data_IF_464894533898
#
_entry.id   IF_464894533898
#
_cell.length_a   1.000
_cell.length_b   1.000
_cell.length_c   1.000
_cell.angle_alpha   90.00
_cell.angle_beta   90.00
_cell.angle_gamma   90.00
#
_symmetry.space_group_name_H-M   'P 1'
#
loop_
_entity.id
_entity.type
_entity.pdbx_description
1 polymer ?
#
# COMPACT_ATOMS: atom_id res chain seq x y z
N UNK A 1 -4.09 2.92 -13.75
CA UNK A 1 -3.90 3.07 -12.41
C UNK A 1 -2.60 2.53 -11.65
N UNK A 2 -1.70 1.44 -12.15
CA UNK A 2 -0.37 2.00 -11.36
C UNK A 2 0.72 3.12 -12.36
N UNK A 3 1.06 3.31 -13.62
CA UNK A 3 1.29 4.33 -14.26
C UNK A 3 1.04 5.60 -13.75
N UNK A 4 0.24 5.93 -12.79
CA UNK A 4 -0.69 7.15 -12.23
C UNK A 4 0.30 7.48 -10.73
N UNK A 5 0.27 6.13 -10.48
CA UNK A 5 1.05 6.08 -9.42
C UNK A 5 2.76 6.68 -9.22
N UNK A 6 3.34 5.51 -10.51
CA UNK A 6 4.50 6.07 -10.70
C UNK A 6 4.66 7.59 -11.11
N UNK A 7 3.98 8.41 -11.72
CA UNK A 7 4.00 9.71 -11.33
C UNK A 7 3.80 10.66 -11.03
N UNK A 8 3.73 9.71 -9.41
CA UNK A 8 4.38 11.06 -8.45
C UNK A 8 5.26 11.78 -8.24
N UNK A 9 5.58 12.90 -7.64
CA UNK A 9 6.60 13.65 -7.22
C UNK A 9 7.63 12.44 -6.12
N UNK A 10 8.79 12.45 -6.77
CA UNK A 10 9.44 11.86 -6.08
C UNK A 10 11.18 13.24 -6.35
N UNK A 11 11.87 13.35 -5.23
CA UNK A 11 12.90 13.87 -4.82
C UNK A 11 14.08 12.85 -5.52
N UNK A 12 15.11 13.61 -5.95
CA UNK A 12 16.36 13.22 -6.56
C UNK A 12 15.83 11.32 -7.22
N UNK A 13 14.88 11.23 -8.04
CA UNK A 13 14.43 10.33 -8.70
C UNK A 13 14.23 9.14 -7.64
N UNK A 14 14.03 8.80 -6.45
CA UNK A 14 14.52 7.90 -5.61
C UNK A 14 13.21 6.75 -5.88
N UNK A 15 12.20 7.22 -6.14
CA UNK A 15 10.79 6.58 -6.36
C UNK A 15 10.84 5.35 -5.20
N UNK A 16 10.60 5.53 -4.19
CA UNK A 16 10.69 4.96 -2.78
C UNK A 16 9.48 3.43 -2.38
N UNK A 17 8.56 3.76 -3.65
CA UNK A 17 7.46 2.86 -3.41
C UNK A 17 7.59 1.87 -3.86
N UNK A 18 7.31 0.50 -3.38
CA UNK A 18 6.81 -0.94 -3.85
C UNK A 18 5.59 -1.42 -3.94
N UNK A 19 4.94 -1.64 -5.14
CA UNK A 19 3.48 -1.92 -5.06
C UNK A 19 3.37 -3.11 -5.37
N UNK A 20 2.73 -4.25 -4.12
CA UNK A 20 2.60 -5.32 -4.27
C UNK A 20 1.23 -6.05 -4.18
N UNK A 21 0.94 -6.52 -5.07
CA UNK A 21 -0.15 -7.20 -5.47
C UNK A 21 -0.58 -8.23 -4.40
N UNK A 22 -1.94 -8.40 -3.74
CA UNK A 22 -1.95 -9.66 -3.13
C UNK A 22 -3.24 -10.73 -3.81
N UNK A 23 -2.71 -11.42 -4.27
CA UNK A 23 -3.11 -12.87 -5.70
C UNK A 23 -4.12 -14.01 -4.40
N UNK A 24 -3.37 -13.80 -3.47
CA UNK A 24 -2.90 -15.66 -2.80
C UNK A 24 -3.87 -15.18 -1.62
N UNK A 25 -5.00 -15.68 -1.33
CA UNK A 25 -6.08 -15.78 -0.29
C UNK A 25 -5.65 -16.58 1.14
N UNK A 26 -4.61 -17.29 0.98
CA UNK A 26 -3.80 -17.37 2.20
C UNK A 26 -3.04 -16.29 2.93
N UNK A 27 -2.51 -15.50 1.61
CA UNK A 27 -1.50 -14.44 2.03
C UNK A 27 -2.31 -13.55 2.70
N UNK A 28 -3.99 -13.09 1.92
CA UNK A 28 -4.54 -12.47 2.56
C UNK A 28 -5.14 -12.57 3.33
N UNK A 29 -5.62 -13.61 3.78
CA UNK A 29 -6.10 -14.10 5.94
C UNK A 29 -5.20 -13.70 6.24
N UNK A 30 -3.92 -14.18 6.17
CA UNK A 30 -2.62 -13.85 6.94
C UNK A 30 -2.39 -12.57 7.23
N UNK A 31 -2.03 -11.47 6.30
CA UNK A 31 -2.28 -9.76 6.83
C UNK A 31 -3.41 -9.46 7.50
N UNK A 32 -4.59 -10.11 6.75
CA UNK A 32 -6.05 -9.44 8.12
C UNK A 32 -6.21 -10.37 9.19
N UNK A 33 -5.21 -10.98 9.70
CA UNK A 33 -5.20 -11.70 10.93
C UNK A 33 -4.23 -10.43 11.89
N UNK A 34 -3.18 -10.12 11.25
CA UNK A 34 -2.17 -9.36 11.71
C UNK A 34 -2.91 -8.15 12.18
N UNK A 35 -3.28 -7.17 10.94
CA UNK A 35 -4.36 -6.36 11.08
C UNK A 35 -5.19 -6.03 12.66
N UNK A 36 -6.35 -7.36 12.08
CA UNK A 36 -6.86 -7.08 13.49
C UNK A 36 -6.03 -7.55 14.88
N UNK A 37 -4.79 -8.00 14.89
CA UNK A 37 -3.88 -8.19 16.39
C UNK A 37 -3.54 -6.71 16.36
N UNK A 38 -2.74 -6.20 15.79
CA UNK A 38 -2.64 -4.71 15.66
C UNK A 38 -3.79 -3.60 15.92
N UNK A 39 -5.25 -4.11 15.52
CA UNK A 39 -5.65 -3.06 15.63
C UNK A 39 -6.65 -3.31 17.35
N UNK A 40 -6.12 -4.33 18.33
CA UNK A 40 -6.48 -4.64 19.34
C UNK A 40 -5.63 -3.77 20.10
N UNK A 41 -4.39 -3.69 19.51
CA UNK A 41 -3.31 -3.25 20.45
C UNK A 41 -3.08 -1.71 20.69
N UNK A 42 -3.71 -1.08 19.34
CA UNK A 42 -3.79 -0.04 18.99
C UNK A 42 -4.98 0.62 20.15
N UNK A 43 -5.44 0.26 19.35
CA UNK A 43 -7.11 0.43 20.66
C UNK A 43 -7.04 0.47 21.84
N UNK A 44 -6.07 -0.23 22.83
CA UNK A 44 -5.70 -0.57 23.95
C UNK A 44 -4.94 0.91 24.01
N UNK A 45 -4.04 1.31 23.32
CA UNK A 45 -3.00 2.73 23.61
C UNK A 45 -3.80 3.44 23.48
N UNK A 46 -5.30 3.74 22.79
CA UNK A 46 -5.69 4.87 22.63
C UNK A 46 -6.39 5.70 23.15
N UNK A 47 -6.68 4.77 24.55
CA UNK A 47 -7.76 4.39 25.77
C UNK A 47 -8.79 4.89 25.38
N UNK A 48 -9.74 6.11 25.79
CA UNK A 48 -11.17 6.54 25.58
C UNK A 48 -11.24 6.62 24.52
N UNK A 49 -10.52 6.95 23.45
CA UNK A 49 -11.37 6.55 22.03
C UNK A 49 -10.73 5.47 21.25
N UNK A 50 -10.89 4.01 21.95
CA UNK A 50 -10.17 2.83 22.29
C UNK A 50 -12.03 2.37 21.06
N UNK A 51 -13.04 2.27 21.33
CA UNK A 51 -14.08 1.97 20.91
C UNK A 51 -14.58 2.74 19.88
N UNK A 52 -14.17 3.86 19.29
CA UNK A 52 -14.47 4.75 17.73
C UNK A 52 -13.42 3.95 16.76
N UNK A 53 -12.28 3.60 17.87
CA UNK A 53 -11.38 3.10 16.15
C UNK A 53 -11.90 2.12 16.53
N UNK A 54 -11.96 0.85 16.95
CA UNK A 54 -13.17 -0.37 16.77
C UNK A 54 -13.68 -0.10 15.78
N UNK A 55 -14.72 0.51 15.87
CA UNK A 55 -15.72 1.16 14.68
C UNK A 55 -14.59 0.68 13.30
N UNK A 56 -13.76 0.79 12.98
CA UNK A 56 -13.25 1.02 11.73
C UNK A 56 -13.23 -0.37 11.42
N UNK A 57 -13.86 -0.66 10.10
CA UNK A 57 -14.09 -1.87 9.20
C UNK A 57 -12.52 -2.10 8.47
N UNK A 58 -12.05 -3.74 9.39
CA UNK A 58 -10.89 -4.08 8.52
C UNK A 58 -11.41 -5.14 7.31
N UNK A 59 -12.57 -5.51 7.77
CA UNK A 59 -12.93 -7.22 6.69
C UNK A 59 -12.82 -6.60 5.04
N UNK A 60 -12.65 -5.64 4.82
CA UNK A 60 -12.26 -4.58 3.61
C UNK A 60 -11.61 -5.82 2.96
N UNK A 61 -10.45 -6.06 4.01
CA UNK A 61 -9.13 -6.89 3.39
C UNK A 61 -9.23 -8.11 2.49
N UNK A 62 -10.68 -8.83 2.95
CA UNK A 62 -11.03 -10.03 2.96
C UNK A 62 -12.15 -9.82 1.30
N UNK A 63 -12.74 -8.49 1.40
CA UNK A 63 -13.41 -8.39 0.84
C UNK A 63 -13.87 -7.62 -0.33
N UNK A 64 -12.50 -6.93 -0.73
CA UNK A 64 -11.78 -6.05 -1.85
C UNK A 64 -11.76 -6.71 -3.41
N UNK A 65 -11.79 -6.18 -3.84
CA UNK A 65 -11.86 -7.08 -5.16
C UNK A 65 -10.21 -7.10 -5.73
N UNK A 66 -9.49 -6.20 -5.42
CA UNK A 66 -8.21 -6.07 -5.59
C UNK A 66 -7.21 -5.65 -3.82
N UNK A 67 -6.30 -6.93 -3.37
CA UNK A 67 -5.30 -6.06 -2.33
C UNK A 67 -4.32 -5.55 -2.98
N UNK A 68 -3.84 -4.23 -2.83
CA UNK A 68 -2.40 -3.79 -2.96
C UNK A 68 -1.90 -3.21 -1.68
N UNK A 69 -0.69 -3.44 -1.45
CA UNK A 69 0.46 -3.67 -0.16
C UNK A 69 1.48 -2.25 -0.60
N UNK A 70 1.25 -1.24 0.28
CA UNK A 70 2.93 -0.20 -0.32
C UNK A 70 3.22 -0.15 0.70
N UNK A 71 4.92 -0.69 -0.22
CA UNK A 71 5.92 -0.39 1.21
C UNK A 71 7.09 0.99 0.72
N UNK A 72 8.13 1.14 1.55
CA UNK A 72 8.89 1.85 1.54
C UNK A 72 9.83 1.13 1.08
N UNK A 73 10.20 0.97 -0.18
CA UNK A 73 12.19 0.70 -0.57
C UNK A 73 13.02 0.29 0.32
N UNK A 74 13.50 -0.93 0.45
CA UNK A 74 15.22 -1.10 1.30
C UNK A 74 16.27 -0.43 0.75
N UNK A 75 17.15 0.47 1.46
CA UNK A 75 18.42 1.37 1.02
C UNK A 75 18.16 2.27 1.09
N UNK A 76 16.72 2.70 1.07
CA UNK A 76 16.52 4.16 1.10
C UNK A 76 17.20 4.93 1.88
N UNK A 77 18.18 4.93 2.87
CA UNK A 77 18.82 5.94 3.66
C UNK A 77 19.95 6.55 2.80
N UNK A 78 20.31 5.58 1.82
CA UNK A 78 21.77 5.92 0.76
C UNK A 78 20.74 7.30 0.13
N UNK A 79 19.51 7.73 0.04
CA UNK A 79 19.10 8.73 -0.96
C UNK A 79 19.34 10.01 0.28
N UNK A 80 20.55 11.04 0.26
CA UNK A 80 20.34 11.90 0.74
C UNK A 80 19.81 13.15 0.72
N UNK A 81 19.87 13.08 -0.79
CA UNK A 81 19.25 14.63 -1.62
C UNK A 81 17.40 14.86 -0.79
N UNK A 82 17.13 15.70 -0.55
CA UNK A 82 15.67 15.87 -0.09
C UNK A 82 15.62 15.31 1.16
N UNK A 83 16.09 13.87 1.89
CA UNK A 83 15.68 13.44 2.97
C UNK A 83 16.96 13.85 4.05
N UNK A 84 18.02 14.79 3.25
CA UNK A 84 18.82 15.48 4.57
C UNK A 84 18.10 16.44 5.22
N UNK A 85 17.41 17.49 4.58
CA UNK A 85 16.51 18.38 5.27
C UNK A 85 15.32 18.16 5.80
N UNK A 86 14.71 17.08 4.68
CA UNK A 86 13.29 16.40 5.50
C UNK A 86 13.31 14.59 5.08
N UNK A 87 13.66 14.13 6.52
CA UNK A 87 13.50 12.97 7.18
C UNK A 87 12.93 11.90 5.99
N UNK A 88 11.64 12.34 6.33
CA UNK A 88 10.29 12.21 6.24
C UNK A 88 9.95 12.19 4.73
N UNK A 89 10.39 12.43 3.85
CA UNK A 89 10.36 13.08 2.46
C UNK A 89 10.05 11.48 1.59
N UNK A 90 10.72 10.84 1.82
CA UNK A 90 10.30 9.29 1.21
C UNK A 90 8.74 9.17 1.30
N UNK A 91 8.17 9.14 2.73
CA UNK A 91 6.80 8.96 3.26
C UNK A 91 5.85 10.17 2.50
N UNK A 92 6.74 11.36 2.38
CA UNK A 92 5.49 12.02 1.29
C UNK A 92 5.31 11.77 0.22
N UNK A 93 6.25 11.40 -0.64
CA UNK A 93 6.44 10.51 -1.75
C UNK A 93 5.93 9.58 -2.49
N UNK A 94 5.49 8.30 -0.94
CA UNK A 94 4.80 7.99 -1.21
C UNK A 94 3.64 7.61 -1.12
N UNK A 95 2.81 8.27 -0.06
CA UNK A 95 1.81 9.26 0.10
C UNK A 95 1.01 9.85 -1.44
N UNK A 96 2.08 10.76 -1.96
CA UNK A 96 1.25 10.83 -3.08
C UNK A 96 1.01 9.99 -4.14
N UNK A 97 2.06 8.72 -4.45
CA UNK A 97 1.30 7.86 -4.90
C UNK A 97 0.58 7.25 -4.84
N UNK A 98 0.14 6.98 -3.44
CA UNK A 98 -0.96 6.51 -3.27
C UNK A 98 -2.39 7.30 -3.52
N UNK A 99 -2.23 8.06 -3.33
CA UNK A 99 -3.35 9.31 -3.75
C UNK A 99 -3.54 9.47 -5.07
N UNK A 100 -2.31 9.47 -6.30
CA UNK A 100 -2.75 9.37 -7.40
C UNK A 100 -3.15 8.17 -8.03
N UNK A 101 -3.48 6.77 -7.35
CA UNK A 101 -3.90 5.57 -7.02
C UNK A 101 -5.40 5.46 -6.79
N UNK A 102 -5.49 6.30 -6.10
CA UNK A 102 -7.40 6.50 -5.42
C UNK A 102 -7.98 7.50 -6.19
N UNK A 103 -7.06 8.57 -7.11
CA UNK A 103 -7.67 9.41 -8.34
C UNK A 103 -7.90 8.59 -9.23
N UNK A 104 -7.09 7.60 -9.75
CA UNK A 104 -7.09 7.31 -11.03
C UNK A 104 -8.21 6.50 -11.06
N UNK A 105 -8.01 5.19 -9.91
CA UNK A 105 -9.03 4.47 -9.53
C UNK A 105 -10.31 5.68 -9.79
N UNK A 106 -10.68 6.23 -9.47
CA UNK A 106 -12.10 6.96 -8.90
C UNK A 106 -12.37 7.78 -10.64
N UNK A 107 -11.61 8.34 -11.09
CA UNK A 107 -11.63 8.58 -12.55
C UNK A 107 -11.59 7.34 -13.48
N UNK A 108 -11.02 6.26 -13.33
CA UNK A 108 -11.85 5.08 -13.95
C UNK A 108 -13.04 4.36 -13.78
N UNK A 109 -13.79 4.16 -12.60
CA UNK A 109 -14.86 4.04 -12.11
C UNK A 109 -15.83 4.74 -12.33
N UNK A 110 -15.80 6.19 -12.40
CA UNK A 110 -16.67 7.53 -13.30
C UNK A 110 -16.60 6.92 -14.51
N UNK A 111 -15.66 6.80 -15.61
CA UNK A 111 -15.68 6.65 -16.91
C UNK A 111 -16.28 4.80 -17.09
N UNK A 112 -16.60 4.13 -16.35
CA UNK A 112 -16.62 2.69 -16.90
C UNK A 112 -17.63 2.17 -15.85
N UNK A 113 -19.20 2.92 -16.21
CA UNK A 113 -20.25 2.82 -14.64
C UNK A 113 -21.02 1.31 -15.59
N UNK A 114 -20.60 0.40 -16.40
CA UNK A 114 -21.54 -0.28 -17.27
C UNK A 114 -20.71 -1.53 -17.37
N UNK A 115 -19.45 -1.62 -17.13
CA UNK A 115 -18.86 -3.17 -17.71
C UNK A 115 -18.02 -3.74 -16.58
N UNK A 116 -18.35 -4.55 -15.65
CA UNK A 116 -16.87 -5.41 -15.35
C UNK A 116 -15.28 -4.95 -15.10
N UNK A 117 -14.76 -4.51 -14.42
CA UNK A 117 -13.84 -3.69 -14.33
C UNK A 117 -12.98 -4.47 -14.86
N UNK A 118 -12.41 -4.73 -15.52
CA UNK A 118 -11.18 -5.99 -16.58
C UNK A 118 -10.11 -4.85 -16.23
N UNK A 119 -9.12 -5.31 -15.32
CA UNK A 119 -7.97 -4.80 -15.17
C UNK A 119 -7.30 -5.27 -16.81
N UNK A 120 -5.89 -5.07 -17.20
CA UNK A 120 -5.04 -5.26 -18.48
C UNK A 120 -4.08 -6.38 -17.46
N UNK A 121 -3.84 -7.36 -18.10
CA UNK A 121 -3.39 -8.89 -17.65
C UNK A 121 -1.64 -7.86 -18.11
N UNK A 122 -1.41 -7.13 -17.78
CA UNK A 122 -0.01 -6.38 -18.09
C UNK A 122 0.81 -6.22 -16.79
N UNK A 123 0.73 -7.14 -15.60
CA UNK A 123 1.39 -7.09 -14.83
C UNK A 123 2.78 -7.26 -15.13
N UNK A 124 3.78 -7.01 -15.13
CA UNK A 124 5.15 -7.28 -14.84
C UNK A 124 5.33 -8.74 -13.37
N UNK A 125 5.81 -9.65 -13.90
CA UNK A 125 5.52 -10.36 -12.62
C UNK A 125 6.59 -10.23 -11.86
N UNK A 126 6.51 -9.19 -10.95
CA UNK A 126 8.02 -8.85 -10.07
C UNK A 126 7.31 -9.02 -9.05
N UNK A 127 8.63 -9.80 -8.27
CA UNK A 127 8.23 -10.45 -6.58
C UNK A 127 7.48 -11.49 -6.47
N UNK A 128 7.98 -12.75 -6.23
CA UNK A 128 7.45 -13.72 -5.14
C UNK A 128 6.84 -13.24 -3.98
N UNK A 129 5.37 -13.32 -3.90
CA UNK A 129 4.85 -13.37 -2.85
C UNK A 129 5.45 -13.33 -1.11
N UNK A 130 6.10 -12.34 -0.63
CA UNK A 130 6.91 -12.39 0.55
C UNK A 130 5.63 -13.26 1.93
N UNK A 131 5.71 -13.95 2.23
CA UNK A 131 4.94 -15.11 3.35
C UNK A 131 5.05 -14.39 5.02
N UNK A 132 6.46 -13.70 4.77
CA UNK A 132 6.91 -13.69 6.73
C UNK A 132 7.55 -12.12 6.66
N UNK A 133 7.44 -11.14 7.96
CA UNK A 133 7.77 -10.04 7.14
C UNK A 133 9.36 -9.76 7.21
N UNK A 134 10.21 -10.63 7.26
CA UNK A 134 11.59 -10.71 6.83
C UNK A 134 11.62 -11.15 5.45
N UNK A 135 11.10 -11.85 4.55
CA UNK A 135 11.06 -11.92 3.82
C UNK A 135 10.86 -10.75 2.84
N UNK A 136 10.05 -9.92 3.01
CA UNK A 136 9.65 -8.52 2.23
C UNK A 136 11.10 -7.87 2.15
N UNK A 137 11.72 -8.06 3.09
CA UNK A 137 13.44 -7.49 2.40
C UNK A 137 14.29 -8.12 2.29
N UNK A 138 13.43 -9.36 1.42
CA UNK A 138 14.98 -10.22 0.32
C UNK A 138 14.46 -10.29 -1.27
N UNK A 139 12.92 -9.79 -1.55
CA UNK A 139 12.64 -9.89 -2.67
C UNK A 139 13.34 -8.18 -3.01
N UNK A 140 13.73 -7.48 -2.48
CA UNK A 140 14.45 -5.86 -2.06
C UNK A 140 15.61 -6.13 -3.31
#
# INVERSE_FOLDING_TARGET
MLYAAHAAPSVGLMQPWRFIRITDDALRRRIHALVDEERLLTAQALGPRAQEFLRLKVEGILDCAELLVVALCDGRDAYVFGRRTLPQMDLASVSCAIQNLWLSARSEASAWAGSRCSIPSGWPRCCRCPTTPNQWRSCA
#
